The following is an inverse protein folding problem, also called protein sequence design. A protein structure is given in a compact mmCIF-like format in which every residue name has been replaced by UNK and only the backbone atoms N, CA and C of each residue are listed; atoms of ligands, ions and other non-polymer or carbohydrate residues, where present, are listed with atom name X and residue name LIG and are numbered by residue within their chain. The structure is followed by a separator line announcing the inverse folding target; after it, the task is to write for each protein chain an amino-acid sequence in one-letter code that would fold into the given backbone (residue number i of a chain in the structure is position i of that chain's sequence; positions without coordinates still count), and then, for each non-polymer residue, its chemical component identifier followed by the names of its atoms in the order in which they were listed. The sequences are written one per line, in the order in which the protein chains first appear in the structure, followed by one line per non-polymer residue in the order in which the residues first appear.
data_IF_300982090450
#
_entry.id   IF_300982090450
#
_cell.length_a   1.000
_cell.length_b   1.000
_cell.length_c   1.000
_cell.angle_alpha   90.00
_cell.angle_beta   90.00
_cell.angle_gamma   90.00
#
_symmetry.space_group_name_H-M   'P 1'
#
loop_
_entity.id
_entity.type
_entity.pdbx_description
1 polymer ?
#
# COMPACT_ATOMS: atom_id res chain seq x y z
N UNK A 1 -24.71 21.63 -29.88
CA UNK A 1 -25.77 20.81 -29.06
C UNK A 1 -24.03 19.46 -28.55
N UNK A 2 -23.23 19.56 -28.75
CA UNK A 2 -22.29 18.97 -27.74
C UNK A 2 -21.60 19.07 -26.44
N UNK A 3 -21.76 20.31 -25.98
CA UNK A 3 -21.11 20.82 -24.62
C UNK A 3 -21.83 20.35 -23.16
N UNK A 4 -22.55 19.49 -23.67
CA UNK A 4 -23.51 18.99 -22.04
C UNK A 4 -22.76 17.62 -21.56
N UNK A 5 -22.40 16.89 -22.66
CA UNK A 5 -21.99 15.32 -22.76
C UNK A 5 -21.00 15.29 -21.89
N UNK A 6 -19.57 16.23 -22.13
CA UNK A 6 -18.39 15.86 -21.23
C UNK A 6 -18.68 15.92 -19.78
N UNK A 7 -19.77 17.37 -19.47
CA UNK A 7 -19.40 17.62 -17.71
C UNK A 7 -20.15 16.62 -16.98
N UNK A 8 -21.01 15.52 -17.34
CA UNK A 8 -21.94 14.78 -16.69
C UNK A 8 -20.90 13.05 -16.62
N UNK A 9 -19.36 12.95 -17.59
CA UNK A 9 -18.34 12.16 -16.98
C UNK A 9 -17.75 12.28 -16.13
N UNK A 10 -17.12 13.94 -16.05
CA UNK A 10 -16.34 14.01 -15.32
C UNK A 10 -16.84 14.47 -13.71
N UNK A 11 -18.66 14.27 -13.40
CA UNK A 11 -19.02 13.98 -12.03
C UNK A 11 -18.84 12.86 -11.47
N UNK A 12 -19.25 11.86 -12.79
CA UNK A 12 -19.41 10.59 -12.21
C UNK A 12 -18.11 9.97 -12.23
N UNK A 13 -16.88 10.16 -12.32
CA UNK A 13 -15.39 9.98 -12.08
C UNK A 13 -14.97 10.14 -10.57
N UNK A 14 -15.64 11.84 -10.28
CA UNK A 14 -14.88 12.10 -9.27
C UNK A 14 -15.75 11.55 -8.03
N UNK A 15 -17.16 11.22 -8.42
CA UNK A 15 -18.08 10.77 -7.14
C UNK A 15 -17.61 9.76 -6.97
N UNK A 16 -16.98 9.03 -7.81
CA UNK A 16 -16.83 6.84 -8.11
C UNK A 16 -15.49 6.97 -7.17
N UNK A 17 -14.29 8.06 -7.54
CA UNK A 17 -12.95 8.19 -6.97
C UNK A 17 -13.41 8.58 -5.31
N UNK A 18 -14.20 9.15 -5.18
CA UNK A 18 -14.30 10.00 -3.82
C UNK A 18 -15.16 8.97 -2.85
N UNK A 19 -15.96 8.15 -3.19
CA UNK A 19 -16.06 6.90 -2.74
C UNK A 19 -15.11 5.84 -2.57
N UNK A 20 -14.49 5.38 -3.78
CA UNK A 20 -13.08 4.57 -3.14
C UNK A 20 -11.97 5.05 -2.10
N UNK A 21 -11.84 6.98 -1.87
CA UNK A 21 -11.41 7.32 -1.02
C UNK A 21 -12.10 6.93 0.62
N UNK A 22 -13.20 7.41 0.19
CA UNK A 22 -14.03 7.13 1.73
C UNK A 22 -14.47 5.58 2.19
N UNK A 23 -14.26 4.72 1.09
CA UNK A 23 -13.88 3.15 1.56
C UNK A 23 -12.43 2.90 2.25
N UNK A 24 -11.56 3.40 1.84
CA UNK A 24 -10.05 3.31 1.55
C UNK A 24 -9.81 4.07 3.29
N UNK A 25 -10.26 5.53 3.65
CA UNK A 25 -10.39 5.86 4.74
C UNK A 25 -11.13 5.14 5.93
N UNK A 26 -11.99 4.41 5.58
CA UNK A 26 -12.99 3.80 6.63
C UNK A 26 -12.07 2.49 6.83
N UNK A 27 -11.70 1.81 6.09
CA UNK A 27 -10.86 0.49 6.11
C UNK A 27 -9.44 1.23 7.12
N UNK A 28 -8.82 1.82 6.64
CA UNK A 28 -7.69 2.38 7.67
C UNK A 28 -8.37 2.95 8.73
N UNK A 29 -9.20 3.65 9.19
CA UNK A 29 -9.80 3.77 10.31
C UNK A 29 -10.17 2.35 11.42
N UNK A 30 -10.83 1.80 10.69
CA UNK A 30 -10.70 0.12 10.97
C UNK A 30 -9.54 -0.35 11.71
N UNK A 31 -8.65 -0.35 10.70
CA UNK A 31 -7.69 -1.07 10.79
C UNK A 31 -6.89 -0.03 12.07
N UNK A 32 -6.83 0.92 12.34
CA UNK A 32 -6.17 1.52 13.41
C UNK A 32 -7.19 1.33 14.66
N UNK A 33 -8.30 1.51 14.37
CA UNK A 33 -9.03 0.69 15.91
C UNK A 33 -8.37 -0.44 16.17
N UNK A 34 -8.34 -1.14 15.78
CA UNK A 34 -7.86 -2.84 16.12
C UNK A 34 -6.22 -2.05 16.49
N UNK A 35 -5.44 -1.63 16.58
CA UNK A 35 -4.09 -0.76 16.81
C UNK A 35 -3.42 -2.02 16.02
N UNK A 36 -3.57 -1.69 14.46
CA UNK A 36 -3.18 -2.60 13.90
C UNK A 36 -1.83 -1.62 12.93
N UNK A 37 -1.86 -0.31 13.12
CA UNK A 37 -0.83 0.64 12.55
C UNK A 37 0.14 0.53 13.44
N UNK A 38 -0.43 0.20 14.90
CA UNK A 38 0.91 0.17 16.17
C UNK A 38 1.79 -0.82 16.41
N UNK A 39 0.75 -1.64 15.88
CA UNK A 39 1.44 -2.85 15.44
C UNK A 39 2.45 -3.09 14.29
N UNK A 40 2.35 -2.41 13.25
CA UNK A 40 2.89 -2.53 12.57
C UNK A 40 4.50 -1.82 12.71
N UNK A 41 4.17 -0.51 13.20
CA UNK A 41 5.08 0.68 13.42
C UNK A 41 6.49 -0.50 14.56
N UNK A 42 5.49 -1.00 15.57
CA UNK A 42 6.36 -1.43 16.74
C UNK A 42 7.50 -2.89 16.01
N UNK A 43 6.46 -3.28 14.97
CA UNK A 43 7.36 -4.98 14.78
C UNK A 43 7.52 -4.81 13.09
N UNK A 44 7.79 -3.63 12.46
CA UNK A 44 8.49 -3.46 11.31
C UNK A 44 10.01 -3.03 11.43
N UNK A 45 10.77 -4.08 11.48
CA UNK A 45 12.41 -3.57 11.59
C UNK A 45 12.91 -2.73 10.53
N UNK A 46 12.21 -2.92 9.09
CA UNK A 46 12.76 -2.24 7.86
C UNK A 46 12.17 -0.92 7.76
N UNK A 47 10.71 -0.37 8.69
CA UNK A 47 10.26 0.77 8.30
C UNK A 47 9.42 0.54 6.97
N UNK A 48 9.69 0.27 6.32
CA UNK A 48 9.50 -0.18 4.53
C UNK A 48 7.89 -0.70 4.51
N UNK A 49 7.21 -0.57 5.63
CA UNK A 49 5.79 -0.11 5.39
C UNK A 49 5.26 0.85 5.70
N UNK A 50 6.16 1.90 6.31
CA UNK A 50 5.34 3.30 7.10
C UNK A 50 5.83 4.13 5.33
N UNK A 51 6.75 3.49 4.43
CA UNK A 51 7.64 4.16 3.32
C UNK A 51 6.64 3.45 2.03
N UNK A 52 5.93 2.95 2.18
CA UNK A 52 4.87 1.99 1.64
C UNK A 52 3.43 2.74 1.63
N UNK A 53 3.59 3.15 2.86
CA UNK A 53 2.20 4.13 2.85
C UNK A 53 2.05 5.24 3.00
N UNK A 54 3.42 5.87 2.80
CA UNK A 54 3.36 7.60 2.56
C UNK A 54 3.28 7.59 1.35
N UNK A 55 4.11 6.66 0.23
CA UNK A 55 4.20 6.58 -1.48
C UNK A 55 2.39 6.47 -1.75
N UNK A 56 2.01 5.93 -1.05
CA UNK A 56 0.58 5.50 -1.50
C UNK A 56 -0.36 6.73 -1.05
N UNK A 57 -0.38 7.09 0.05
CA UNK A 57 -0.88 9.15 0.45
C UNK A 57 -0.39 9.35 -0.94
N UNK A 58 0.55 9.55 -1.18
CA UNK A 58 1.13 10.57 -2.25
C UNK A 58 0.53 10.19 -3.26
N UNK A 59 0.97 9.11 -3.33
CA UNK A 59 0.33 8.76 -5.23
C UNK A 59 -1.60 8.92 -5.39
N UNK A 60 -2.57 8.54 -4.21
CA UNK A 60 -3.70 8.94 -3.94
C UNK A 60 -3.81 10.79 -4.21
N UNK A 61 -2.97 11.45 -3.19
CA UNK A 61 -3.69 12.49 -3.72
C UNK A 61 -3.20 13.22 -4.77
N UNK A 62 -2.31 12.62 -5.85
CA UNK A 62 -1.78 12.89 -6.59
C UNK A 62 -2.97 12.65 -8.11
N UNK A 63 -3.29 11.74 -7.71
CA UNK A 63 -4.37 11.41 -8.62
C UNK A 63 -5.71 12.12 -8.75
N UNK A 64 -5.85 12.52 -7.46
CA UNK A 64 -6.72 13.37 -6.91
C UNK A 64 -6.51 15.05 -7.59
N UNK A 65 -5.51 15.42 -7.23
CA UNK A 65 -5.17 16.31 -8.09
C UNK A 65 -5.76 16.56 -9.25
N UNK A 66 -5.10 15.78 -10.14
CA UNK A 66 -5.35 15.41 -11.41
C UNK A 66 -7.17 15.44 -11.99
N UNK A 67 -7.23 14.66 -11.30
CA UNK A 67 -9.47 14.57 -11.78
C UNK A 67 -9.70 15.64 -11.21
N UNK A 68 -9.59 16.56 -9.86
CA UNK A 68 -9.92 17.51 -9.92
C UNK A 68 -9.10 18.66 -11.03
N UNK A 69 -7.86 18.78 -11.45
CA UNK A 69 -7.41 19.80 -12.13
C UNK A 69 -8.20 19.19 -14.35
N UNK A 70 -8.77 18.05 -14.24
CA UNK A 70 -9.01 18.10 -15.52
C UNK A 70 -10.68 18.11 -15.86
N UNK A 71 -10.94 19.02 -14.71
CA UNK A 71 -12.42 18.78 -14.25
C UNK A 71 -12.45 20.72 -15.09
N UNK A 72 -11.13 21.11 -14.75
CA UNK A 72 -11.64 22.66 -14.58
C UNK A 72 -10.97 22.90 -15.87
N UNK A 73 -9.97 22.47 -16.45
CA UNK A 73 -8.88 22.66 -17.98
C UNK A 73 -8.75 21.41 -18.66
N UNK A 74 -9.83 21.46 -19.48
CA UNK A 74 -9.95 20.11 -20.40
C UNK A 74 -8.61 19.50 -20.94
N UNK A 75 -7.62 19.28 -19.86
CA UNK A 75 -6.23 18.67 -20.43
C UNK A 75 -6.48 17.34 -19.76
N UNK A 76 -5.94 16.82 -20.82
CA UNK A 76 -5.68 15.04 -20.42
C UNK A 76 -4.56 14.48 -19.89
N UNK A 77 -4.29 14.66 -18.64
CA UNK A 77 -3.19 14.00 -18.03
C UNK A 77 -2.92 12.50 -18.02
N UNK A 78 -1.57 12.25 -18.67
CA UNK A 78 -1.12 10.72 -18.90
C UNK A 78 -0.90 10.19 -17.28
N UNK A 79 -1.67 8.75 -16.61
CA UNK A 79 -1.04 8.50 -15.38
C UNK A 79 -0.24 7.26 -15.37
N UNK A 80 0.71 7.32 -16.58
CA UNK A 80 2.12 6.17 -16.80
C UNK A 80 3.00 6.25 -15.20
N UNK A 81 3.17 7.44 -14.87
CA UNK A 81 3.91 7.25 -13.39
C UNK A 81 2.89 6.74 -12.20
N UNK A 82 1.97 6.97 -12.21
CA UNK A 82 1.12 6.32 -10.73
C UNK A 82 0.76 4.42 -11.21
N UNK A 83 0.72 4.49 -12.17
CA UNK A 83 0.74 3.09 -12.74
C UNK A 83 2.56 2.05 -12.42
N UNK A 84 3.66 2.82 -12.82
CA UNK A 84 4.79 2.39 -12.52
C UNK A 84 5.11 2.67 -10.78
N UNK A 85 4.76 3.55 -9.60
CA UNK A 85 4.77 3.43 -8.77
C UNK A 85 4.20 2.54 -8.00
N UNK A 86 2.40 2.09 -8.66
CA UNK A 86 1.96 0.79 -8.22
C UNK A 86 2.83 0.01 -8.14
N UNK A 87 3.60 -0.57 -8.88
CA UNK A 87 4.21 -1.82 -9.25
C UNK A 87 5.40 -1.64 -8.33
N UNK A 88 5.94 -0.45 -8.29
CA UNK A 88 6.81 -0.10 -7.47
C UNK A 88 6.67 -0.62 -6.09
N UNK A 89 5.48 -0.41 -5.77
CA UNK A 89 4.84 -1.03 -4.21
C UNK A 89 5.01 -1.91 -4.06
N UNK A 90 4.67 -3.11 -4.95
CA UNK A 90 4.89 -4.78 -4.39
C UNK A 90 6.54 -4.80 -4.87
N UNK A 91 7.12 -4.34 -5.41
CA UNK A 91 8.82 -4.43 -5.32
C UNK A 91 8.94 -4.13 -4.64
N UNK A 92 9.07 -3.02 -3.12
CA UNK A 92 9.26 -3.10 -2.20
C UNK A 92 8.32 -3.72 -1.11
N UNK A 93 7.50 -3.95 -0.88
CA UNK A 93 6.52 -5.01 0.20
C UNK A 93 7.64 -6.44 -0.21
N UNK A 94 8.33 -6.95 -1.21
CA UNK A 94 9.35 -7.96 -1.50
C UNK A 94 10.17 -7.78 -1.28
N UNK A 95 11.09 -6.75 -1.64
CA UNK A 95 12.24 -6.32 -1.04
C UNK A 95 12.15 -6.46 0.74
N UNK A 96 11.22 -5.95 1.03
CA UNK A 96 11.28 -5.35 2.65
C UNK A 96 11.03 -6.77 3.97
N UNK A 97 10.22 -7.87 2.92
CA UNK A 97 10.06 -9.49 3.67
C UNK A 97 11.53 -9.97 3.39
N UNK A 98 12.34 -10.13 2.06
CA UNK A 98 13.69 -10.54 2.06
C UNK A 98 14.37 -9.78 3.25
N UNK A 99 14.94 -8.78 3.37
CA UNK A 99 15.31 -8.10 4.22
C UNK A 99 15.33 -8.55 5.89
N UNK A 100 13.69 -8.48 5.46
CA UNK A 100 12.90 -8.99 7.27
C UNK A 100 13.89 -10.44 7.52
N UNK A 101 13.39 -10.84 6.43
CA UNK A 101 13.65 -12.42 6.82
C UNK A 101 14.86 -12.93 6.75
N UNK A 102 16.11 -12.08 6.59
CA UNK A 102 17.60 -12.10 6.85
C UNK A 102 18.26 -11.95 8.06
N UNK A 103 17.56 -10.35 8.28
CA UNK A 103 17.63 -9.70 9.74
C UNK A 103 17.29 -11.08 11.11
N UNK A 104 16.03 -11.39 10.81
CA UNK A 104 15.64 -12.22 11.37
C UNK A 104 16.49 -13.67 11.96
N UNK A 105 17.32 -14.33 10.31
CA UNK A 105 17.73 -15.35 10.46
C UNK A 105 19.21 -15.04 11.23
N UNK A 106 20.19 -13.95 10.83
CA UNK A 106 20.78 -13.86 11.55
C UNK A 106 20.67 -13.25 13.50
N UNK A 107 19.61 -12.57 13.40
CA UNK A 107 19.40 -12.09 15.12
C UNK A 107 18.97 -13.68 15.50
N UNK A 108 18.62 -14.71 15.18
CA UNK A 108 18.81 -15.93 15.99
C UNK A 108 19.47 -16.48 15.36
N UNK A 109 20.26 -17.07 14.79
CA UNK A 109 20.91 -17.80 15.06
C UNK A 109 22.31 -17.29 15.33
N UNK A 110 23.10 -16.31 15.48
CA UNK A 110 23.61 -15.35 16.39
C UNK A 110 23.86 -15.76 18.16
N UNK A 111 22.23 -16.28 18.74
CA UNK A 111 21.83 -16.43 19.94
C UNK A 111 21.71 -17.67 19.98
N UNK A 112 21.70 -18.78 18.86
CA UNK A 112 21.86 -20.03 19.54
C UNK A 112 22.34 -20.84 20.18
N UNK A 113 21.74 -21.23 21.09
CA UNK A 113 22.87 -22.10 22.26
C UNK A 113 21.97 -23.78 21.84
N UNK A 114 22.48 -24.39 21.15
CA UNK A 114 22.23 -25.92 20.82
C UNK A 114 21.91 -27.20 22.15
N UNK A 115 22.78 -26.66 22.59
CA UNK A 115 22.64 -27.49 24.20
C UNK A 115 21.62 -26.87 24.96
N UNK A 116 20.72 -26.56 24.76
CA UNK A 116 19.96 -25.82 25.83
C UNK A 116 18.25 -25.96 24.72
N UNK A 117 17.29 -26.70 25.50
CA UNK A 117 16.37 -27.18 24.64
C UNK A 117 15.57 -26.44 24.19
N UNK A 118 15.40 -24.94 25.89
CA UNK A 118 14.61 -23.78 26.11
C UNK A 118 15.19 -23.43 25.64
N UNK A 119 16.44 -22.95 25.30
CA UNK A 119 17.23 -22.06 24.15
C UNK A 119 16.30 -21.95 22.76
N UNK A 120 16.51 -23.38 22.55
CA UNK A 120 15.73 -23.22 20.83
C UNK A 120 14.15 -23.23 20.65
N UNK A 121 13.68 -23.97 21.88
CA UNK A 121 12.18 -22.99 21.65
C UNK A 121 12.11 -21.89 21.29
N UNK A 122 12.69 -21.31 22.31
CA UNK A 122 12.79 -19.74 22.53
C UNK A 122 13.23 -18.74 21.05
N UNK A 123 14.27 -19.56 20.51
CA UNK A 123 14.57 -18.99 19.19
C UNK A 123 13.96 -19.25 17.87
N UNK A 124 12.78 -20.61 18.04
CA UNK A 124 11.81 -21.00 16.85
C UNK A 124 10.83 -20.15 17.21
N UNK A 125 10.16 -19.65 18.12
CA UNK A 125 9.34 -18.87 18.60
C UNK A 125 9.85 -17.43 18.19
N UNK A 126 10.74 -16.93 18.29
CA UNK A 126 11.48 -15.61 17.61
C UNK A 126 11.47 -16.02 16.48
N UNK A 127 11.67 -17.07 15.54
CA UNK A 127 11.99 -17.22 13.83
C UNK A 127 10.51 -16.94 13.60
N UNK A 128 9.11 -17.51 13.99
CA UNK A 128 7.76 -17.33 13.87
C UNK A 128 7.20 -16.28 13.93
N UNK A 129 7.63 -15.34 14.86
CA UNK A 129 7.53 -13.98 15.35
C UNK A 129 8.28 -13.03 14.07
N UNK A 130 9.44 -13.05 13.32
CA UNK A 130 10.32 -12.76 12.89
C UNK A 130 9.42 -13.17 10.92
N UNK A 131 9.47 -14.05 10.77
CA UNK A 131 8.92 -14.21 9.46
C UNK A 131 7.22 -13.73 9.70
N UNK A 132 6.08 -13.67 10.38
CA UNK A 132 5.10 -12.98 10.11
C UNK A 132 5.02 -11.47 10.10
N UNK A 133 6.40 -11.14 10.94
CA UNK A 133 6.37 -9.39 10.64
C UNK A 133 7.11 -9.13 9.24
N UNK A 134 7.68 -9.73 8.98
CA UNK A 134 8.45 -9.63 7.64
C UNK A 134 7.36 -9.93 6.28
N UNK A 135 6.40 -10.81 6.27
CA UNK A 135 5.10 -11.27 5.89
C UNK A 135 4.46 -9.46 5.67
N UNK A 136 4.47 -8.96 6.96
CA UNK A 136 3.45 -7.64 6.79
C UNK A 136 3.88 -6.73 5.47
N UNK A 137 4.82 -6.84 5.66
CA UNK A 137 5.58 -5.96 4.95
C UNK A 137 4.79 -6.15 2.84
N UNK A 138 5.23 -7.32 2.52
CA UNK A 138 4.51 -7.94 1.52
C UNK A 138 3.20 -7.46 1.15
N UNK A 139 2.13 -7.69 2.33
CA UNK A 139 1.15 -7.59 2.52
C UNK A 139 0.23 -5.88 2.01
N UNK A 140 1.47 -5.06 3.20
CA UNK A 140 1.16 -3.76 3.06
C UNK A 140 1.07 -3.20 1.79
N UNK A 141 2.27 -3.73 0.57
CA UNK A 141 2.38 -3.30 -0.39
C UNK A 141 1.76 -3.75 -1.59
N UNK A 142 1.45 -5.21 -1.31
CA UNK A 142 -0.02 -5.69 -2.43
C UNK A 142 -1.36 -4.76 -2.37
N UNK A 143 -1.52 -4.92 -0.86
CA UNK A 143 -2.64 -3.60 -0.65
C UNK A 143 -2.96 -2.81 -1.43
N UNK A 144 -1.78 -1.76 -1.04
CA UNK A 144 -1.41 -1.01 -1.61
C UNK A 144 -1.67 -0.47 -3.07
N UNK A 145 -0.66 -1.13 -3.76
CA UNK A 145 -0.66 -1.47 -5.21
C UNK A 145 -2.43 -1.52 -5.71
N UNK A 146 -3.09 -2.85 -5.13
CA UNK A 146 -4.20 -2.94 -5.37
C UNK A 146 -5.50 -1.84 -5.75
N UNK A 147 -5.22 -1.21 -4.58
CA UNK A 147 -6.12 0.42 -4.15
C UNK A 147 -5.09 0.82 -5.17
N UNK A 148 -4.70 1.47 -5.87
CA UNK A 148 -3.99 2.54 -6.73
C UNK A 148 -4.63 1.95 -8.03
N UNK A 149 -4.01 0.73 -8.16
CA UNK A 149 -4.92 0.33 -9.82
C UNK A 149 -5.99 0.28 -9.94
N UNK A 150 -6.92 -0.20 -8.90
CA UNK A 150 -8.39 0.11 -8.90
C UNK A 150 -8.74 1.93 -9.06
N UNK A 151 -8.38 2.55 -8.52
CA UNK A 151 -8.74 4.37 -9.03
C UNK A 151 -8.18 3.80 -10.35
N UNK A 152 -6.88 3.83 -10.63
CA UNK A 152 -6.77 3.91 -12.32
C UNK A 152 -6.98 3.67 -13.19
N UNK A 153 -7.50 2.48 -12.76
CA UNK A 153 -9.04 1.34 -13.71
C UNK A 153 -10.19 2.51 -13.92
N UNK A 154 -10.32 2.69 -12.77
CA UNK A 154 -11.76 3.48 -12.75
C UNK A 154 -11.87 5.02 -13.34
N UNK A 155 -10.41 5.88 -13.52
CA UNK A 155 -10.57 6.72 -14.40
C UNK A 155 -9.56 6.31 -15.78
N UNK A 156 -9.33 5.77 -16.21
CA UNK A 156 -9.23 5.16 -17.52
C UNK A 156 -10.35 4.76 -18.49
N UNK A 157 -10.97 4.28 -17.57
CA UNK A 157 -12.48 3.46 -18.33
C UNK A 157 -13.39 4.18 -18.43
N UNK A 158 -13.85 4.99 -18.11
CA UNK A 158 -14.40 6.11 -17.49
C UNK A 158 -14.36 7.47 -19.27
N UNK A 159 -13.09 7.26 -18.80
CA UNK A 159 -12.53 8.31 -20.53
C UNK A 159 -12.66 7.52 -21.91
N UNK A 160 -12.82 6.10 -21.84
CA UNK A 160 -13.27 5.37 -23.29
C UNK A 160 -14.75 5.24 -23.58
N UNK A 161 -15.57 5.88 -22.45
CA UNK A 161 -17.46 5.63 -22.83
C UNK A 161 -17.32 7.97 -23.13
#
# INVERSE_FOLDING_TARGET
MESTRTKGGSMSVFLKWWLLITLTIVGLSIAAYFNFIHFLYAHDLTKLSVAILALFAATTSVIGYKIWNERNEEEKYEYNVEWFVSEMMISLGMIGTVIGFIYMLYSVFSSLNITDTLAVQQSLGKMAQGMGTALLTTLVGLVSSVLIKSQLVMVENERKV
#
